data_IF_416849946482
#
_entry.id   IF_416849946482
#
_cell.length_a   1.000
_cell.length_b   1.000
_cell.length_c   1.000
_cell.angle_alpha   90.00
_cell.angle_beta   90.00
_cell.angle_gamma   90.00
#
_symmetry.space_group_name_H-M   'P 1'
#
loop_
_entity.id
_entity.type
_entity.pdbx_description
1 polymer ?
#
# COMPACT_ATOMS: atom_id res chain seq x y z
N UNK A 1 3.13 4.45 18.18
CA UNK A 1 2.31 4.93 16.96
C UNK A 1 3.01 5.52 16.04
N UNK A 2 2.72 4.58 14.74
CA UNK A 2 3.02 5.30 12.89
C UNK A 2 1.55 5.22 12.32
N UNK A 3 1.96 6.32 11.52
CA UNK A 3 1.04 6.83 10.51
C UNK A 3 1.24 6.43 9.36
N UNK A 4 0.70 5.64 8.46
CA UNK A 4 1.30 5.06 6.96
C UNK A 4 -0.03 5.84 6.19
N UNK A 5 0.93 5.96 5.13
CA UNK A 5 -0.40 6.50 4.23
C UNK A 5 -0.51 4.92 3.31
N UNK A 6 -1.31 4.38 2.52
CA UNK A 6 -1.40 3.75 1.83
C UNK A 6 -2.17 3.73 0.10
N UNK A 7 -1.71 3.37 -0.65
CA UNK A 7 -2.70 3.18 -1.66
C UNK A 7 -2.92 2.19 -1.93
N UNK A 8 -3.91 1.64 -2.76
CA UNK A 8 -4.11 0.52 -3.27
C UNK A 8 -3.98 0.28 -4.99
N UNK A 9 -3.39 -0.40 -5.37
CA UNK A 9 -2.77 -0.49 -6.70
C UNK A 9 -3.76 -1.06 -7.70
N UNK A 10 -4.28 -0.24 -9.06
CA UNK A 10 -4.90 -1.00 -9.57
C UNK A 10 -5.94 -0.14 -9.09
N UNK A 11 -6.66 0.86 -7.66
CA UNK A 11 -7.82 1.58 -7.70
C UNK A 11 -7.77 2.74 -7.83
N UNK A 12 -8.78 3.78 -8.08
CA UNK A 12 -8.56 5.12 -8.43
C UNK A 12 -8.97 5.76 -7.00
N UNK A 13 -8.04 6.45 -6.14
CA UNK A 13 -8.60 6.94 -5.24
C UNK A 13 -6.97 7.75 -4.46
N UNK A 14 -7.49 8.26 -3.58
CA UNK A 14 -6.13 8.55 -2.79
C UNK A 14 -5.85 8.25 -1.85
N UNK A 15 -4.24 8.33 -1.69
CA UNK A 15 -3.37 7.64 -0.37
C UNK A 15 -4.27 7.48 0.94
N UNK A 16 -4.79 6.48 2.03
CA UNK A 16 -5.61 6.53 3.00
C UNK A 16 -4.54 6.40 4.03
N UNK A 17 -5.17 7.23 5.03
CA UNK A 17 -4.28 7.13 6.75
C UNK A 17 -4.31 5.69 7.26
N UNK A 18 -3.48 5.04 8.32
CA UNK A 18 -3.49 3.53 8.76
C UNK A 18 -2.54 4.04 9.60
N UNK A 19 -3.07 3.91 10.94
CA UNK A 19 -2.18 4.13 12.62
C UNK A 19 -1.83 2.60 12.68
N UNK A 20 -0.78 2.67 12.79
CA UNK A 20 -0.35 1.49 13.13
C UNK A 20 0.99 1.24 14.66
N UNK A 21 0.90 0.59 15.54
CA UNK A 21 1.67 0.53 17.33
C UNK A 21 2.82 -0.22 16.71
N UNK A 22 4.03 0.04 17.67
CA UNK A 22 5.51 -0.09 17.37
C UNK A 22 5.39 -1.95 18.24
N UNK A 23 4.70 -2.25 18.63
CA UNK A 23 4.49 -4.03 18.87
C UNK A 23 3.53 -4.83 17.90
N UNK A 24 2.56 -4.12 16.73
CA UNK A 24 1.54 -4.62 16.27
C UNK A 24 2.54 -5.37 15.18
N UNK A 25 1.64 -6.12 14.38
CA UNK A 25 2.14 -6.73 13.55
C UNK A 25 2.17 -6.60 12.17
N UNK A 26 2.92 -7.00 10.91
CA UNK A 26 2.24 -7.14 9.64
C UNK A 26 0.38 -7.61 9.34
N UNK A 27 0.44 -8.45 10.47
CA UNK A 27 -1.20 -8.99 9.94
C UNK A 27 -2.19 -8.30 10.62
N UNK A 28 -1.73 -7.57 11.78
CA UNK A 28 -2.33 -6.35 12.40
C UNK A 28 -2.36 -5.06 11.63
N UNK A 29 -1.41 -5.00 10.77
CA UNK A 29 -1.51 -3.93 9.42
C UNK A 29 -2.84 -4.29 8.76
N UNK A 30 -2.45 -5.37 8.12
CA UNK A 30 -3.72 -5.98 7.22
C UNK A 30 -4.90 -5.90 7.51
N UNK A 31 -5.17 -6.06 9.00
CA UNK A 31 -6.37 -6.11 9.67
C UNK A 31 -7.18 -4.42 9.08
N UNK A 32 -5.90 -3.46 9.41
CA UNK A 32 -6.24 -2.26 9.97
C UNK A 32 -6.36 -1.25 8.46
N UNK A 33 -5.86 -1.70 7.56
CA UNK A 33 -6.09 -1.33 6.04
C UNK A 33 -7.38 -1.43 5.50
N UNK A 34 -8.26 -3.58 5.86
CA UNK A 34 -9.16 -3.80 5.62
C UNK A 34 -10.35 -3.04 6.30
N UNK A 35 -10.26 -2.38 7.80
CA UNK A 35 -11.32 -2.18 8.38
C UNK A 35 -11.31 -0.38 7.64
N UNK A 36 -10.12 0.03 7.46
CA UNK A 36 -10.26 1.24 6.60
C UNK A 36 -11.14 1.77 5.52
N UNK A 37 -10.65 0.77 4.49
CA UNK A 37 -11.41 0.66 3.06
C UNK A 37 -12.15 -1.16 2.68
N UNK A 38 -13.15 -1.25 4.18
CA UNK A 38 -13.71 -2.51 4.31
C UNK A 38 -15.05 -2.86 2.76
N UNK A 39 -15.44 -1.65 2.68
CA UNK A 39 -16.44 -1.36 1.28
C UNK A 39 -15.50 -2.07 -0.39
N UNK A 40 -14.40 -1.67 -0.69
CA UNK A 40 -13.17 -1.82 -1.31
C UNK A 40 -12.71 -3.49 -1.41
N UNK A 41 -12.01 -3.31 0.02
CA UNK A 41 -10.97 -4.68 0.10
C UNK A 41 -12.47 -5.79 0.77
N UNK A 42 -12.75 -6.64 -0.42
CA UNK A 42 -13.67 -7.86 -0.07
C UNK A 42 -12.75 -9.05 -0.12
N UNK A 43 -12.26 -9.95 1.33
CA UNK A 43 -11.87 -11.04 1.35
C UNK A 43 -11.20 -11.02 3.10
N UNK A 44 -10.36 -11.97 3.09
CA UNK A 44 -9.86 -12.55 4.02
C UNK A 44 -8.49 -11.31 4.49
N UNK A 45 -8.08 -10.61 5.52
CA UNK A 45 -7.00 -9.51 5.56
C UNK A 45 -5.82 -10.17 5.12
N UNK A 46 -5.59 -11.40 5.79
CA UNK A 46 -4.40 -12.01 5.63
C UNK A 46 -3.88 -12.50 3.81
N UNK A 47 -4.84 -12.26 3.13
CA UNK A 47 -4.48 -12.48 1.95
C UNK A 47 -4.25 -10.77 0.91
N UNK A 48 -4.07 -9.95 1.98
CA UNK A 48 -3.67 -8.75 1.32
C UNK A 48 -1.99 -9.09 1.32
N UNK A 49 -1.42 -8.83 0.35
CA UNK A 49 -0.11 -8.14 -0.61
C UNK A 49 0.20 -6.58 -0.46
N UNK A 50 1.18 -6.84 0.58
CA UNK A 50 1.61 -4.97 1.12
C UNK A 50 3.26 -4.68 0.28
N UNK A 51 3.22 -3.99 -0.14
CA UNK A 51 4.44 -3.52 -0.97
C UNK A 51 4.78 -1.68 -0.43
N UNK A 52 6.22 -1.88 -0.25
CA UNK A 52 6.44 -0.59 0.30
C UNK A 52 6.90 0.28 -0.96
N UNK A 53 6.58 1.27 -0.63
CA UNK A 53 6.45 2.49 -1.56
C UNK A 53 7.79 3.15 -1.61
N UNK A 54 9.02 2.64 -2.00
CA UNK A 54 10.47 3.17 -1.36
C UNK A 54 10.81 3.04 -2.82
N UNK A 55 11.62 4.18 -2.84
CA UNK A 55 12.92 4.14 -4.28
C UNK A 55 13.85 2.94 -4.28
N UNK A 56 14.63 3.02 -4.81
CA UNK A 56 15.97 1.82 -5.04
C UNK A 56 16.96 2.46 -3.80
N UNK A 57 17.03 3.43 -3.80
CA UNK A 57 17.85 4.26 -2.48
C UNK A 57 17.44 4.05 -1.04
N UNK A 58 16.00 3.47 -1.00
CA UNK A 58 15.08 3.56 0.46
C UNK A 58 14.45 4.34 0.54
N UNK A 59 14.46 5.08 0.12
CA UNK A 59 13.71 7.12 0.60
C UNK A 59 12.14 6.52 0.29
N UNK A 60 11.17 6.91 0.81
CA UNK A 60 9.08 6.83 0.97
C UNK A 60 9.15 7.75 -0.29
N UNK A 61 8.72 6.73 -1.27
CA UNK A 61 7.81 7.50 -2.44
C UNK A 61 7.04 8.95 -1.99
N UNK A 62 7.10 10.13 -2.66
CA UNK A 62 6.61 11.32 -1.81
C UNK A 62 5.09 11.32 -2.84
N UNK A 63 3.99 11.14 -2.37
CA UNK A 63 2.87 11.39 -3.04
C UNK A 63 2.89 12.24 -3.88
N UNK A 64 3.31 13.91 -4.10
CA UNK A 64 3.41 14.63 -4.81
C UNK A 64 4.59 14.14 -6.28
N UNK A 65 5.16 12.96 -6.35
CA UNK A 65 6.30 12.67 -7.45
C UNK A 65 5.23 11.96 -8.58
N UNK A 66 5.61 12.28 -9.88
CA UNK A 66 4.98 11.81 -10.83
C UNK A 66 4.22 10.31 -10.46
N UNK A 67 5.48 9.32 -10.19
CA UNK A 67 4.78 7.78 -9.75
C UNK A 67 3.76 7.98 -8.85
N UNK A 68 4.09 9.00 -7.75
CA UNK A 68 2.91 9.25 -6.60
C UNK A 68 1.36 9.66 -7.09
N UNK A 69 1.50 10.22 -7.98
CA UNK A 69 0.33 10.63 -8.66
C UNK A 69 -0.39 9.78 -9.46
N UNK A 70 0.54 9.42 -10.63
CA UNK A 70 0.06 7.90 -11.15
C UNK A 70 -0.84 6.85 -10.25
N UNK A 71 -0.03 6.36 -9.51
CA UNK A 71 -0.70 5.32 -7.96
C UNK A 71 -2.24 5.93 -7.63
N UNK A 72 -2.28 7.30 -7.37
CA UNK A 72 -3.64 7.58 -6.45
C UNK A 72 -4.84 7.69 -7.90
N UNK A 73 -4.03 7.88 -9.26
CA UNK A 73 -4.69 8.09 -10.23
C UNK A 73 -5.38 6.21 -10.81
N UNK A 74 -4.87 5.35 -10.00
CA UNK A 74 -5.21 3.47 -9.96
C UNK A 74 -4.21 3.75 -11.46
N UNK A 75 -3.34 3.95 -11.74
CA UNK A 75 -2.48 3.51 -13.04
C UNK A 75 -1.42 2.83 -11.96
N UNK A 76 -1.53 1.37 -12.97
CA UNK A 76 -0.11 0.19 -12.51
C UNK A 76 0.97 0.82 -12.82
N UNK A 77 1.97 1.28 -12.28
CA UNK A 77 3.32 1.10 -13.05
C UNK A 77 4.23 0.04 -13.50
N UNK A 78 5.23 -0.28 -14.51
CA UNK A 78 5.70 -1.27 -14.15
C UNK A 78 6.67 -1.73 -13.27
N UNK A 79 7.00 -0.65 -12.20
CA UNK A 79 7.72 -0.89 -11.35
C UNK A 79 6.78 -1.23 -9.66
N UNK A 80 5.62 -1.12 -10.17
CA UNK A 80 4.75 -2.06 -9.11
C UNK A 80 5.14 -3.37 -9.83
N UNK A 81 4.22 -3.85 -10.65
CA UNK A 81 4.13 -5.06 -12.06
C UNK A 81 6.10 -6.01 -10.94
N UNK A 82 6.89 -5.28 -11.20
CA UNK A 82 8.06 -5.71 -10.84
C UNK A 82 8.13 -6.53 -9.58
N UNK A 83 7.58 -5.35 -8.87
CA UNK A 83 7.89 -5.57 -7.49
C UNK A 83 6.84 -6.84 -6.67
N UNK A 84 5.42 -6.60 -7.45
CA UNK A 84 4.76 -7.63 -7.36
C UNK A 84 4.99 -9.28 -7.75
N UNK A 85 5.53 -9.14 -9.30
CA UNK A 85 6.61 -10.38 -9.66
C UNK A 85 7.57 -11.23 -8.83
N UNK A 86 8.63 -10.60 -8.25
CA UNK A 86 9.11 -10.80 -7.69
C UNK A 86 9.03 -11.10 -6.12
N UNK A 87 7.76 -10.59 -5.21
CA UNK A 87 7.29 -11.31 -4.07
C UNK A 87 6.44 -12.40 -4.23
N UNK A 88 6.08 -13.19 -5.31
CA UNK A 88 5.36 -14.39 -5.77
C UNK A 88 6.26 -15.79 -5.34
N UNK A 89 7.03 -15.31 -4.69
CA UNK A 89 7.83 -16.61 -4.25
C UNK A 89 7.24 -17.53 -3.00
#
# INVERSE_FOLDING_TARGET
MVKLFCALAGVLGNAFPVDIDAGQTVGDLKKAIKKEKRDTIKGEPDKLNLFLAKTEDGEWLLQMSDVGKKLEGGETTPEEEKIVAENKL
#
